data_IF_699878447339
#
_entry.id   IF_699878447339
#
_cell.length_a   1.000
_cell.length_b   1.000
_cell.length_c   1.000
_cell.angle_alpha   90.00
_cell.angle_beta   90.00
_cell.angle_gamma   90.00
#
_symmetry.space_group_name_H-M   'P 1'
#
loop_
_entity.id
_entity.type
_entity.pdbx_description
1 polymer ?
#
# COMPACT_ATOMS: atom_id res chain seq x y z
N UNK A 1 -28.97 55.75 -24.61
CA UNK A 1 -27.95 54.96 -25.00
C UNK A 1 -27.02 54.99 -23.51
N UNK A 2 -27.04 53.95 -23.32
CA UNK A 2 -26.34 53.53 -21.88
C UNK A 2 -24.92 53.27 -22.00
N UNK A 3 -23.52 53.99 -21.24
CA UNK A 3 -22.74 53.20 -21.31
C UNK A 3 -22.75 53.54 -19.36
N UNK A 4 -22.01 52.16 -19.02
CA UNK A 4 -21.80 51.51 -17.71
C UNK A 4 -19.85 52.07 -17.51
N UNK A 5 -20.10 52.15 -16.03
CA UNK A 5 -18.43 52.34 -15.80
C UNK A 5 -18.03 50.74 -15.61
N UNK A 6 -16.81 50.35 -15.54
CA UNK A 6 -15.62 49.14 -15.47
C UNK A 6 -15.50 49.73 -14.73
N UNK A 7 -15.71 48.04 -13.26
CA UNK A 7 -15.67 48.22 -11.80
C UNK A 7 -14.01 47.24 -12.12
N UNK A 8 -13.05 47.85 -11.59
CA UNK A 8 -11.53 47.13 -11.72
C UNK A 8 -11.65 46.10 -10.39
N UNK A 9 -11.44 44.79 -10.74
CA UNK A 9 -11.03 43.72 -9.56
C UNK A 9 -9.66 44.29 -8.77
N UNK A 10 -10.46 44.08 -7.44
CA UNK A 10 -9.09 43.79 -6.51
C UNK A 10 -8.32 42.21 -6.44
N UNK A 11 -7.27 42.14 -7.05
CA UNK A 11 -6.45 41.25 -6.60
C UNK A 11 -6.03 40.72 -5.17
N UNK A 12 -6.45 39.51 -4.37
CA UNK A 12 -6.13 39.71 -2.69
C UNK A 12 -5.11 38.71 -2.76
N UNK A 13 -3.84 38.59 -3.14
CA UNK A 13 -2.66 38.36 -2.96
C UNK A 13 -2.76 37.97 -0.70
N UNK A 14 -3.38 36.23 -0.82
CA UNK A 14 -2.93 35.90 0.62
C UNK A 14 -2.05 35.10 0.72
N UNK A 15 -0.62 35.94 1.33
CA UNK A 15 0.34 35.00 1.61
C UNK A 15 0.19 34.16 2.98
N UNK A 16 0.08 32.81 2.88
CA UNK A 16 0.44 32.54 4.57
C UNK A 16 1.43 31.91 5.14
N UNK A 17 1.82 32.45 5.84
CA UNK A 17 3.39 31.89 6.38
C UNK A 17 3.08 30.96 7.32
N UNK A 18 3.34 30.04 7.16
CA UNK A 18 3.60 28.84 7.98
C UNK A 18 5.19 28.75 9.14
N UNK A 19 4.91 29.11 10.29
CA UNK A 19 5.96 29.05 11.36
C UNK A 19 5.94 28.03 11.83
N UNK A 20 6.86 27.10 11.46
CA UNK A 20 7.17 25.66 12.28
C UNK A 20 8.19 26.07 13.35
N UNK A 21 7.64 25.83 14.27
CA UNK A 21 8.38 25.77 15.65
C UNK A 21 8.47 24.18 16.27
N UNK A 22 9.46 24.42 15.97
CA UNK A 22 10.07 22.30 16.21
C UNK A 22 11.11 23.04 17.67
N UNK A 23 10.34 22.27 18.41
CA UNK A 23 10.23 22.02 20.16
C UNK A 23 11.33 20.74 20.05
N UNK A 24 12.84 20.79 19.93
CA UNK A 24 13.56 19.40 19.98
C UNK A 24 13.93 19.71 21.37
N UNK A 25 13.78 18.90 22.75
CA UNK A 25 14.60 18.51 23.52
C UNK A 25 14.91 17.47 23.64
N UNK A 26 16.45 17.43 23.81
CA UNK A 26 17.33 16.20 24.41
C UNK A 26 17.19 16.82 25.44
N UNK A 27 17.53 15.95 26.57
CA UNK A 27 17.65 15.98 28.14
C UNK A 27 18.78 14.97 28.29
N UNK A 28 19.94 15.44 28.29
CA UNK A 28 21.43 14.24 29.00
C UNK A 28 21.09 14.37 30.28
N UNK A 29 21.38 13.22 30.77
CA UNK A 29 21.32 12.96 31.96
C UNK A 29 22.63 12.44 32.26
N UNK A 30 23.58 12.93 33.39
CA UNK A 30 24.79 13.59 33.81
C UNK A 30 25.21 13.69 35.14
N UNK A 31 25.36 12.69 36.14
CA UNK A 31 26.28 13.15 36.89
C UNK A 31 24.69 13.31 38.83
N UNK A 32 25.23 12.01 39.36
CA UNK A 32 26.30 11.97 40.82
C UNK A 32 25.77 12.79 41.88
N UNK A 33 25.62 12.33 42.96
CA UNK A 33 25.79 12.77 44.69
C UNK A 33 24.85 12.74 45.66
N UNK A 34 24.99 11.34 46.06
CA UNK A 34 24.56 11.54 47.38
C UNK A 34 24.39 12.80 48.76
N UNK A 35 22.96 12.80 49.31
CA UNK A 35 23.48 12.80 50.74
C UNK A 35 22.18 12.61 51.54
N UNK A 36 22.42 11.98 52.87
CA UNK A 36 21.40 11.35 53.90
C UNK A 36 20.57 12.80 54.53
N UNK A 37 19.67 12.04 55.23
CA UNK A 37 18.62 11.79 56.87
C UNK A 37 18.67 13.23 57.44
N UNK A 38 16.99 13.35 57.66
CA UNK A 38 16.29 13.64 58.76
C UNK A 38 16.67 14.69 59.60
N UNK A 39 15.38 15.32 60.61
CA UNK A 39 14.48 15.89 60.51
C UNK A 39 14.21 16.60 62.00
N UNK A 40 13.28 17.88 61.68
CA UNK A 40 12.55 18.03 62.80
C UNK A 40 11.99 19.70 62.76
N UNK A 41 10.53 19.76 63.41
CA UNK A 41 9.80 20.49 64.34
C UNK A 41 9.39 21.69 63.79
N UNK A 42 8.06 22.27 63.56
CA UNK A 42 7.16 22.42 64.81
C UNK A 42 6.37 23.13 64.91
N UNK A 43 4.96 23.26 65.04
CA UNK A 43 3.45 24.43 65.85
C UNK A 43 3.36 25.03 64.79
N UNK A 44 1.79 25.74 64.90
CA UNK A 44 0.61 25.07 65.86
C UNK A 44 -0.52 26.44 65.17
N UNK A 45 -1.91 26.30 65.53
CA UNK A 45 -2.69 26.88 65.63
C UNK A 45 -3.60 26.66 64.46
N UNK A 46 -5.03 25.69 64.48
CA UNK A 46 -6.12 26.52 65.18
C UNK A 46 -6.77 27.17 65.13
N UNK A 47 -8.05 27.79 64.51
CA UNK A 47 -9.80 27.22 64.88
C UNK A 47 -10.49 27.47 63.57
N UNK A 48 -11.75 26.84 63.35
CA UNK A 48 -12.91 27.02 63.76
C UNK A 48 -13.47 26.25 62.37
N UNK A 49 -14.29 25.09 62.74
CA UNK A 49 -16.02 24.70 63.04
C UNK A 49 -16.88 25.43 62.34
N UNK A 50 -17.93 24.87 61.58
CA UNK A 50 -18.69 23.51 62.30
C UNK A 50 -19.63 22.96 61.11
N UNK A 51 -20.09 21.50 61.71
CA UNK A 51 -21.19 21.29 61.39
C UNK A 51 -21.59 20.08 59.89
N UNK A 52 -21.96 19.21 59.51
CA UNK A 52 -22.85 17.82 60.20
C UNK A 52 -22.93 16.87 59.56
N UNK A 53 -22.79 15.58 60.18
CA UNK A 53 -23.48 14.36 60.16
C UNK A 53 -24.88 14.29 60.95
N UNK A 54 -25.54 13.24 60.58
CA UNK A 54 -24.86 11.59 60.47
C UNK A 54 -26.16 11.01 59.43
N UNK A 55 -25.77 9.64 59.23
CA UNK A 55 -26.56 8.57 58.79
C UNK A 55 -27.30 8.11 60.06
N UNK A 56 -28.03 7.14 60.09
CA UNK A 56 -27.59 5.72 59.53
C UNK A 56 -29.62 4.98 59.55
N UNK A 57 -29.54 3.85 58.51
CA UNK A 57 -30.75 2.39 58.79
C UNK A 57 -30.47 1.51 58.18
N UNK A 58 -30.39 0.44 58.83
CA UNK A 58 -31.06 -0.79 58.33
C UNK A 58 -32.18 -1.61 58.09
N UNK A 59 -32.82 -2.11 57.53
CA UNK A 59 -34.21 -3.25 57.69
C UNK A 59 -34.94 -3.82 56.63
N UNK A 60 -34.64 -5.21 56.72
CA UNK A 60 -35.31 -6.47 56.79
C UNK A 60 -36.36 -6.75 55.42
N UNK A 61 -36.36 -7.75 54.38
CA UNK A 61 -36.97 -8.94 54.45
C UNK A 61 -38.37 -8.57 53.92
N UNK A 62 -39.44 -9.69 53.26
CA UNK A 62 -39.38 -10.79 52.16
C UNK A 62 -40.76 -11.13 51.47
N UNK A 63 -40.69 -11.42 50.14
CA UNK A 63 -41.17 -12.69 49.64
C UNK A 63 -40.80 -13.30 48.58
N UNK A 64 -41.39 -14.98 48.42
CA UNK A 64 -41.01 -15.79 47.47
C UNK A 64 -41.58 -15.97 46.47
N UNK A 65 -42.29 -17.15 45.42
CA UNK A 65 -41.54 -17.67 44.58
C UNK A 65 -41.64 -17.81 43.39
N UNK A 66 -40.87 -18.63 42.60
CA UNK A 66 -41.42 -19.10 40.95
C UNK A 66 -42.11 -18.92 39.67
N UNK A 67 -42.18 -19.57 38.56
CA UNK A 67 -40.57 -20.40 38.35
C UNK A 67 -40.39 -20.04 36.61
N UNK A 68 -39.38 -20.30 35.83
CA UNK A 68 -38.97 -20.02 34.57
C UNK A 68 -40.04 -20.14 33.30
N UNK A 69 -39.72 -19.98 32.00
CA UNK A 69 -39.96 -20.91 30.95
C UNK A 69 -38.34 -20.74 30.59
N UNK A 70 -37.91 -21.95 29.72
CA UNK A 70 -36.82 -22.28 28.89
C UNK A 70 -37.19 -21.75 27.38
N UNK A 71 -36.38 -21.00 26.72
CA UNK A 71 -36.26 -21.11 25.20
C UNK A 71 -34.76 -20.26 24.84
N UNK A 72 -33.56 -20.33 24.27
CA UNK A 72 -33.88 -21.93 22.92
C UNK A 72 -32.39 -21.09 21.92
N UNK A 73 -31.50 -23.07 22.20
CA UNK A 73 -30.35 -22.63 21.66
C UNK A 73 -30.38 -22.60 20.16
N UNK A 74 -29.75 -22.26 19.32
CA UNK A 74 -29.81 -21.36 17.67
C UNK A 74 -29.21 -22.95 17.16
N UNK A 75 -29.92 -23.27 16.58
CA UNK A 75 -29.86 -24.75 15.44
C UNK A 75 -28.84 -24.80 14.64
N UNK A 76 -27.76 -25.65 15.26
CA UNK A 76 -26.73 -25.89 14.11
C UNK A 76 -27.45 -26.64 12.40
N UNK A 77 -27.21 -25.57 11.73
CA UNK A 77 -27.77 -26.40 10.19
C UNK A 77 -26.28 -27.34 10.01
N UNK A 78 -26.79 -28.40 10.21
CA UNK A 78 -25.89 -29.33 9.41
C UNK A 78 -26.04 -29.42 7.87
N UNK A 79 -25.50 -29.36 6.59
CA UNK A 79 -24.78 -29.18 5.60
C UNK A 79 -24.22 -30.32 5.07
N UNK A 80 -24.45 -31.38 4.15
CA UNK A 80 -24.64 -32.91 4.16
C UNK A 80 -22.94 -32.63 3.36
N UNK A 81 -22.14 -33.75 3.67
CA UNK A 81 -20.81 -33.90 2.60
C UNK A 81 -21.14 -34.90 1.34
N UNK A 82 -20.53 -34.73 0.10
CA UNK A 82 -20.29 -35.88 -0.33
C UNK A 82 -18.58 -36.14 -0.23
N UNK A 83 -18.56 -37.32 -0.38
CA UNK A 83 -17.42 -37.75 -0.61
C UNK A 83 -16.15 -37.56 -1.79
N UNK A 84 -14.98 -37.50 -1.35
CA UNK A 84 -13.59 -38.01 -2.05
C UNK A 84 -13.47 -37.74 -3.71
N UNK A 85 -12.49 -37.04 -4.31
CA UNK A 85 -11.52 -37.51 -5.48
C UNK A 85 -10.07 -36.39 -5.28
N UNK A 86 -9.16 -37.36 -5.12
CA UNK A 86 -7.82 -36.59 -4.72
C UNK A 86 -7.33 -36.32 -6.53
N UNK A 87 -6.73 -35.15 -6.03
CA UNK A 87 -5.69 -35.18 -7.19
C UNK A 87 -4.95 -33.53 -6.87
N UNK A 88 -4.07 -33.87 -6.56
CA UNK A 88 -2.97 -32.83 -5.99
C UNK A 88 -2.36 -31.72 -7.78
N UNK A 89 -2.65 -30.92 -7.67
CA UNK A 89 -2.16 -30.15 -8.98
C UNK A 89 -1.67 -28.66 -8.25
N UNK A 90 -0.33 -28.72 -8.59
CA UNK A 90 0.47 -27.22 -8.29
C UNK A 90 0.03 -26.21 -9.42
N UNK A 91 -0.09 -25.04 -8.78
CA UNK A 91 -0.21 -23.72 -9.54
C UNK A 91 0.89 -23.27 -10.13
N UNK A 92 0.54 -23.66 -11.79
CA UNK A 92 1.97 -22.94 -12.40
C UNK A 92 1.52 -21.61 -13.19
N UNK A 93 2.84 -20.90 -12.79
CA UNK A 93 2.56 -19.36 -13.37
C UNK A 93 2.28 -19.44 -14.76
N UNK A 94 1.45 -18.14 -14.93
CA UNK A 94 0.57 -18.10 -16.47
C UNK A 94 1.81 -16.93 -17.22
N UNK A 95 2.36 -17.32 -18.37
CA UNK A 95 3.14 -16.77 -19.25
C UNK A 95 2.21 -16.05 -20.07
N UNK A 96 2.34 -14.56 -20.45
CA UNK A 96 2.00 -13.87 -21.26
C UNK A 96 2.51 -14.63 -22.71
N UNK A 97 1.76 -14.61 -23.85
CA UNK A 97 2.03 -14.82 -24.83
C UNK A 97 2.90 -13.78 -25.98
N UNK A 98 4.54 -14.63 -26.41
CA UNK A 98 4.90 -13.90 -27.13
C UNK A 98 4.89 -13.86 -28.68
N UNK A 99 4.76 -12.39 -29.19
CA UNK A 99 4.31 -12.53 -30.50
C UNK A 99 5.61 -12.64 -31.43
N UNK A 100 5.47 -13.95 -32.56
CA UNK A 100 7.08 -14.21 -33.09
C UNK A 100 6.17 -13.32 -34.63
N UNK A 101 6.92 -12.60 -34.21
CA UNK A 101 7.28 -11.98 -36.21
C UNK A 101 7.89 -12.53 -36.99
N UNK A 102 7.41 -13.34 -37.96
CA UNK A 102 8.20 -13.45 -39.47
C UNK A 102 8.64 -12.73 -40.11
N UNK A 103 9.86 -12.94 -40.28
CA UNK A 103 11.06 -12.56 -41.23
C UNK A 103 10.73 -12.79 -42.48
N UNK A 104 10.11 -12.46 -43.28
CA UNK A 104 10.37 -13.13 -45.01
C UNK A 104 11.53 -12.42 -45.30
N UNK A 105 12.57 -13.73 -46.45
CA UNK A 105 13.59 -13.14 -46.71
C UNK A 105 13.34 -13.64 -48.12
N UNK A 106 13.43 -12.21 -49.19
CA UNK A 106 13.68 -12.43 -50.73
C UNK A 106 14.75 -12.55 -51.17
N UNK A 107 15.28 -13.88 -51.93
CA UNK A 107 16.89 -13.83 -52.93
C UNK A 107 16.34 -13.05 -53.92
N UNK A 108 17.58 -12.44 -55.01
CA UNK A 108 17.58 -13.15 -55.80
C UNK A 108 19.09 -13.27 -56.77
N UNK A 109 19.56 -14.24 -57.31
CA UNK A 109 20.26 -14.72 -58.44
C UNK A 109 21.67 -14.38 -58.87
N UNK A 110 22.50 -15.19 -58.50
CA UNK A 110 23.50 -15.80 -59.23
C UNK A 110 23.45 -15.01 -60.52
N UNK A 111 24.72 -14.51 -60.93
CA UNK A 111 26.15 -14.83 -61.97
C UNK A 111 27.33 -15.80 -61.77
N UNK A 112 27.00 -15.96 -62.95
CA UNK A 112 28.76 -17.27 -63.12
C UNK A 112 29.45 -16.54 -63.56
N UNK A 113 30.79 -16.77 -63.54
CA UNK A 113 32.78 -16.76 -64.32
C UNK A 113 33.06 -17.64 -63.97
N UNK A 114 34.36 -18.03 -64.13
CA UNK A 114 34.94 -19.41 -64.31
C UNK A 114 36.67 -18.78 -64.36
N UNK A 115 37.42 -19.76 -63.72
CA UNK A 115 39.06 -20.54 -64.42
C UNK A 115 40.19 -19.04 -63.90
N UNK A 116 41.04 -19.42 -63.35
CA UNK A 116 42.02 -20.28 -63.06
C UNK A 116 42.94 -20.29 -61.87
N UNK A 117 44.06 -21.28 -61.83
CA UNK A 117 44.59 -21.68 -60.60
C UNK A 117 46.21 -21.12 -60.22
N UNK A 118 46.03 -21.23 -58.80
CA UNK A 118 47.60 -21.07 -57.57
C UNK A 118 48.48 -20.13 -58.23
N UNK A 119 48.97 -19.67 -57.09
CA UNK A 119 49.80 -20.12 -56.37
C UNK A 119 50.26 -20.09 -55.00
N UNK A 120 50.51 -21.34 -54.16
CA UNK A 120 50.55 -21.47 -52.81
C UNK A 120 51.65 -20.00 -52.14
N UNK A 121 51.30 -20.03 -50.59
CA UNK A 121 51.05 -18.87 -50.20
C UNK A 121 52.57 -18.72 -49.17
N UNK A 122 53.02 -17.57 -49.04
CA UNK A 122 54.01 -16.61 -48.67
C UNK A 122 53.67 -16.84 -46.92
N UNK A 123 54.45 -17.35 -46.30
CA UNK A 123 53.80 -17.44 -44.86
C UNK A 123 54.72 -16.01 -44.44
N UNK A 124 53.94 -15.09 -44.34
CA UNK A 124 54.14 -14.03 -43.06
C UNK A 124 53.52 -13.77 -41.37
N UNK A 125 54.26 -14.05 -41.10
CA UNK A 125 54.32 -14.51 -39.28
C UNK A 125 53.14 -13.13 -39.00
N UNK A 126 51.95 -12.91 -39.57
CA UNK A 126 50.84 -11.94 -39.16
C UNK A 126 50.57 -12.58 -37.08
N UNK A 127 50.92 -11.42 -36.62
CA UNK A 127 50.60 -11.31 -35.54
C UNK A 127 48.96 -11.37 -35.07
N UNK A 128 48.54 -12.51 -33.98
CA UNK A 128 47.33 -12.38 -34.02
C UNK A 128 46.64 -11.63 -33.19
N UNK A 129 46.09 -10.52 -34.17
CA UNK A 129 45.00 -9.63 -33.89
C UNK A 129 44.06 -10.91 -32.81
N UNK A 130 43.77 -10.20 -31.77
CA UNK A 130 42.41 -10.81 -30.77
C UNK A 130 41.36 -10.42 -31.56
N UNK A 131 41.11 -10.81 -32.03
CA UNK A 131 39.46 -11.08 -32.56
C UNK A 131 38.72 -10.68 -31.37
N UNK A 132 38.56 -9.54 -30.92
CA UNK A 132 37.85 -8.82 -29.68
C UNK A 132 36.37 -10.01 -30.05
N UNK A 133 36.14 -10.60 -29.32
CA UNK A 133 35.15 -11.48 -29.18
C UNK A 133 34.02 -10.42 -29.03
N UNK A 134 32.48 -10.69 -29.34
CA UNK A 134 31.00 -9.76 -29.44
C UNK A 134 31.24 -9.66 -27.71
N UNK A 135 31.72 -9.03 -26.93
CA UNK A 135 31.11 -8.65 -25.69
C UNK A 135 29.80 -9.42 -25.29
N UNK A 136 29.61 -10.38 -24.78
CA UNK A 136 28.17 -10.80 -24.22
C UNK A 136 27.69 -9.79 -23.60
N UNK A 137 26.28 -9.60 -23.66
CA UNK A 137 25.98 -8.46 -22.92
C UNK A 137 25.87 -9.11 -21.30
N UNK A 138 26.55 -8.07 -20.64
CA UNK A 138 26.88 -8.80 -19.57
C UNK A 138 25.16 -9.29 -19.02
N UNK A 139 25.51 -10.34 -17.99
CA UNK A 139 24.32 -10.72 -17.08
C UNK A 139 23.59 -9.77 -16.56
N UNK A 140 22.07 -9.58 -16.40
CA UNK A 140 21.92 -8.67 -15.51
C UNK A 140 22.17 -8.68 -14.18
N UNK A 141 23.02 -7.25 -14.14
CA UNK A 141 23.93 -7.01 -12.88
C UNK A 141 23.47 -7.39 -11.78
N UNK A 142 23.57 -8.80 -10.95
CA UNK A 142 23.09 -8.99 -10.27
C UNK A 142 23.88 -8.11 -8.79
N UNK A 143 23.36 -8.29 -7.69
CA UNK A 143 23.79 -6.57 -6.70
C UNK A 143 24.72 -7.53 -6.33
N UNK A 144 25.54 -6.94 -5.78
CA UNK A 144 26.92 -7.35 -5.07
C UNK A 144 26.20 -8.33 -3.64
N UNK A 145 27.05 -9.38 -3.28
CA UNK A 145 26.47 -10.20 -2.14
C UNK A 145 26.28 -9.33 -0.64
N UNK A 146 26.91 -8.63 -0.39
CA UNK A 146 27.04 -7.95 0.82
C UNK A 146 25.52 -6.70 0.56
N UNK A 147 25.40 -6.30 -0.49
CA UNK A 147 23.99 -5.79 -0.88
C UNK A 147 23.01 -6.44 -0.62
N UNK A 148 22.56 -7.75 -1.18
CA UNK A 148 21.93 -8.18 -0.78
C UNK A 148 21.39 -8.86 0.59
N UNK A 149 22.28 -9.06 1.44
CA UNK A 149 21.50 -8.99 2.65
C UNK A 149 22.01 -7.60 3.25
N UNK A 150 22.04 -6.91 3.33
CA UNK A 150 21.53 -5.70 3.74
C UNK A 150 20.09 -5.43 3.36
N UNK A 151 19.94 -5.56 1.80
CA UNK A 151 18.38 -5.63 1.39
C UNK A 151 17.43 -6.39 1.74
N UNK A 152 18.06 -8.02 1.84
CA UNK A 152 17.15 -8.95 2.59
C UNK A 152 16.88 -8.76 3.98
N UNK A 153 17.75 -7.85 4.88
CA UNK A 153 17.27 -7.39 6.43
C UNK A 153 16.21 -5.91 6.19
N UNK A 154 16.62 -5.57 5.43
CA UNK A 154 15.96 -3.75 5.62
C UNK A 154 14.62 -4.46 5.09
N UNK A 155 14.11 -5.58 4.36
CA UNK A 155 13.12 -6.10 3.64
C UNK A 155 12.24 -7.24 5.08
N UNK A 156 12.98 -7.44 5.57
CA UNK A 156 12.69 -8.46 6.82
C UNK A 156 11.79 -7.19 7.82
N UNK A 157 12.75 -6.17 8.44
CA UNK A 157 12.73 -4.93 9.01
C UNK A 157 11.14 -4.64 8.79
N UNK A 158 11.34 -4.27 7.62
CA UNK A 158 9.85 -3.02 6.88
C UNK A 158 8.75 -4.54 7.53
N UNK A 159 8.88 -5.37 6.67
CA UNK A 159 7.23 -6.61 6.67
C UNK A 159 7.02 -6.79 8.69
N UNK A 160 8.17 -6.84 8.94
CA UNK A 160 7.63 -6.92 10.47
C UNK A 160 7.38 -6.09 11.21
N UNK A 161 7.81 -4.46 11.14
CA UNK A 161 7.18 -3.01 11.51
C UNK A 161 6.00 -3.20 11.00
N UNK A 162 5.52 -3.63 9.76
CA UNK A 162 3.81 -3.70 8.70
C UNK A 162 3.19 -4.36 9.20
N UNK A 163 3.50 -5.51 9.45
CA UNK A 163 2.42 -6.80 10.32
C UNK A 163 2.37 -6.13 11.60
N UNK A 164 2.76 -5.19 12.48
CA UNK A 164 2.64 -4.72 13.56
C UNK A 164 1.49 -3.63 13.75
N UNK A 165 2.13 -2.74 12.46
CA UNK A 165 0.87 -1.67 12.30
C UNK A 165 -0.47 -1.89 11.74
N UNK A 166 -0.45 -3.33 10.94
CA UNK A 166 -1.74 -4.07 10.22
C UNK A 166 -3.02 -4.02 11.26
N UNK A 167 -2.48 -4.78 12.54
CA UNK A 167 -3.09 -4.70 13.28
C UNK A 167 -4.30 -4.12 13.67
N UNK A 168 -3.14 -2.68 14.10
CA UNK A 168 -3.57 -1.39 14.75
C UNK A 168 -5.03 -1.07 13.65
N UNK A 169 -4.58 -0.68 12.36
CA UNK A 169 -5.19 -0.18 11.23
C UNK A 169 -6.42 -1.25 11.36
N UNK A 170 -7.10 -2.44 11.36
CA UNK A 170 -8.12 -3.43 11.28
C UNK A 170 -9.06 -3.02 12.64
N UNK A 171 -7.96 -2.09 13.87
CA UNK A 171 -9.33 -1.86 15.01
C UNK A 171 -9.92 -0.82 14.74
N UNK A 172 -8.77 -0.20 14.15
CA UNK A 172 -9.35 1.72 13.63
C UNK A 172 -10.42 1.71 12.77
N UNK A 173 -10.17 0.62 11.52
CA UNK A 173 -11.36 0.44 10.27
C UNK A 173 -12.59 -0.27 10.86
N UNK A 174 -12.36 -0.84 12.05
CA UNK A 174 -13.79 -1.55 12.34
C UNK A 174 -14.20 -0.12 13.50
N UNK A 175 -14.16 0.73 14.24
CA UNK A 175 -14.50 1.73 14.93
C UNK A 175 -15.31 2.64 13.50
N UNK A 176 -14.32 3.24 12.54
CA UNK A 176 -15.45 4.07 11.85
C UNK A 176 -16.51 2.96 10.70
N UNK A 177 -16.36 1.93 10.71
CA UNK A 177 -17.49 1.08 10.11
C UNK A 177 -18.69 0.99 11.11
N UNK A 178 -18.29 0.95 12.71
CA UNK A 178 -19.30 0.99 13.27
C UNK A 178 -20.22 2.51 13.74
N UNK A 179 -19.74 3.66 13.42
CA UNK A 179 -19.92 4.71 13.37
C UNK A 179 -20.55 5.22 11.53
N UNK A 180 -20.40 4.83 10.80
CA UNK A 180 -21.42 4.80 9.65
C UNK A 180 -22.73 3.72 9.88
N UNK A 181 -22.71 2.68 10.74
CA UNK A 181 -23.57 2.13 10.83
C UNK A 181 -24.79 2.98 11.88
N UNK A 182 -23.65 3.23 12.76
CA UNK A 182 -24.91 4.58 14.17
C UNK A 182 -25.21 5.71 13.14
N UNK A 183 -24.59 6.20 12.41
CA UNK A 183 -25.61 7.32 11.38
C UNK A 183 -25.96 7.16 10.24
N UNK A 184 -26.46 5.42 10.07
CA UNK A 184 -27.37 5.27 8.87
C UNK A 184 -26.90 5.05 7.65
N UNK A 185 -25.49 5.56 7.69
CA UNK A 185 -24.68 4.98 6.17
C UNK A 185 -24.34 3.95 5.60
N UNK A 186 -25.64 3.13 5.25
CA UNK A 186 -25.39 1.47 4.78
C UNK A 186 -24.70 1.41 3.47
N UNK A 187 -24.57 2.11 2.05
CA UNK A 187 -23.50 1.95 1.75
C UNK A 187 -22.03 2.39 1.94
N UNK A 188 -21.82 3.50 2.57
CA UNK A 188 -20.34 3.29 3.20
C UNK A 188 -20.14 2.26 4.35
N UNK A 189 -21.11 2.01 5.25
CA UNK A 189 -20.73 0.69 5.69
C UNK A 189 -20.31 -0.71 5.29
N UNK A 190 -21.13 -0.52 3.81
CA UNK A 190 -20.71 -2.12 3.18
C UNK A 190 -19.51 -1.87 2.83
N UNK A 191 -19.29 -0.28 1.92
CA UNK A 191 -17.89 -0.30 1.27
C UNK A 191 -16.73 -0.92 2.56
N UNK A 192 -16.89 0.20 3.91
CA UNK A 192 -15.91 -0.08 4.85
C UNK A 192 -16.03 -1.87 5.26
N UNK A 193 -17.07 -2.23 5.28
CA UNK A 193 -16.76 -3.75 5.95
C UNK A 193 -15.57 -5.11 4.74
N UNK A 194 -16.43 -4.43 3.57
CA UNK A 194 -15.50 -4.93 2.32
C UNK A 194 -14.02 -4.76 2.43
N UNK A 195 -13.34 -3.20 3.28
CA UNK A 195 -12.16 -3.05 2.90
C UNK A 195 -11.21 -3.73 4.53
N UNK A 196 -12.47 -3.85 5.16
CA UNK A 196 -11.77 -4.49 6.42
C UNK A 196 -11.56 -6.24 6.15
N UNK A 197 -12.69 -6.85 5.43
CA UNK A 197 -12.32 -8.35 4.73
C UNK A 197 -11.47 -8.58 4.12
N UNK A 198 -10.83 -7.47 3.58
CA UNK A 198 -9.65 -7.50 2.64
C UNK A 198 -8.20 -7.28 3.49
N UNK A 199 -8.19 -6.46 4.12
CA UNK A 199 -7.38 -6.33 5.34
C UNK A 199 -7.29 -7.49 6.01
N UNK A 200 -7.91 -8.18 6.49
CA UNK A 200 -8.07 -9.09 7.62
C UNK A 200 -7.57 -10.30 6.56
N UNK A 201 -7.63 -10.53 5.41
CA UNK A 201 -7.21 -11.76 4.45
C UNK A 201 -5.81 -11.01 3.98
N UNK A 202 -5.77 -10.19 4.08
CA UNK A 202 -4.23 -9.62 4.04
C UNK A 202 -2.99 -10.37 5.20
N UNK A 203 -3.37 -9.27 6.48
CA UNK A 203 -3.25 -10.10 8.17
C UNK A 203 -2.99 -11.57 8.39
N UNK A 204 -3.64 -12.52 7.93
CA UNK A 204 -3.37 -13.96 7.59
C UNK A 204 -2.76 -14.12 6.58
N UNK A 205 -2.78 -14.08 5.20
CA UNK A 205 -1.49 -14.23 3.71
C UNK A 205 -0.08 -13.86 4.64
N UNK A 206 0.13 -13.18 5.44
CA UNK A 206 0.90 -12.33 5.81
C UNK A 206 1.88 -13.15 7.05
N UNK A 207 1.04 -13.82 7.70
CA UNK A 207 1.46 -14.93 9.12
C UNK A 207 2.51 -15.71 8.33
N UNK A 208 2.47 -16.04 7.26
CA UNK A 208 3.26 -16.81 6.71
C UNK A 208 4.65 -16.70 6.64
N UNK A 209 5.55 -17.23 7.11
CA UNK A 209 6.88 -16.63 7.07
C UNK A 209 8.05 -17.01 5.21
N UNK A 210 8.50 -15.75 4.89
CA UNK A 210 8.64 -15.65 3.97
C UNK A 210 10.29 -16.02 3.63
N UNK A 211 10.91 -16.41 2.87
CA UNK A 211 12.39 -16.66 3.30
C UNK A 211 12.97 -15.84 1.87
N UNK A 212 13.37 -14.63 2.80
CA UNK A 212 13.79 -13.24 2.02
C UNK A 212 15.21 -13.60 0.82
N UNK A 213 16.16 -14.30 1.53
CA UNK A 213 17.32 -14.77 0.89
C UNK A 213 17.33 -15.46 -0.20
N UNK A 214 16.45 -16.00 -0.59
CA UNK A 214 15.86 -17.15 -2.08
C UNK A 214 15.24 -15.74 -2.85
N UNK A 215 14.90 -14.66 -2.48
CA UNK A 215 13.56 -13.80 -3.34
C UNK A 215 14.67 -13.11 -4.62
N UNK A 216 14.16 -13.17 -5.80
CA UNK A 216 14.44 -13.08 -6.77
C UNK A 216 14.76 -10.99 -6.47
N UNK A 217 13.91 -10.56 -6.08
CA UNK A 217 14.08 -8.88 -6.02
C UNK A 217 15.60 -8.60 -5.20
N UNK A 218 15.79 -9.39 -4.22
CA UNK A 218 16.80 -9.05 -3.26
C UNK A 218 18.43 -9.32 -4.16
N UNK A 219 18.14 -10.01 -5.52
CA UNK A 219 19.38 -10.53 -6.36
C UNK A 219 19.42 -9.53 -7.52
N UNK A 220 18.32 -8.88 -7.88
CA UNK A 220 18.07 -8.25 -9.13
C UNK A 220 18.83 -6.88 -9.26
N UNK A 221 19.33 -6.17 -9.90
CA UNK A 221 19.81 -4.84 -9.84
C UNK A 221 18.99 -3.87 -10.38
N UNK A 222 18.29 -2.49 -10.13
CA UNK A 222 17.26 -1.73 -10.40
C UNK A 222 16.95 -1.65 -12.02
N UNK A 223 15.87 -1.97 -12.61
CA UNK A 223 15.43 -1.63 -13.53
C UNK A 223 14.30 -0.46 -14.49
N UNK A 224 14.14 0.18 -13.20
CA UNK A 224 13.39 0.93 -13.37
C UNK A 224 13.50 2.08 -13.03
N UNK A 225 13.14 3.65 -13.13
CA UNK A 225 13.14 4.55 -11.90
C UNK A 225 11.90 5.07 -11.87
N UNK A 226 11.01 5.83 -10.70
CA UNK A 226 10.13 6.16 -10.41
C UNK A 226 9.79 7.31 -9.53
N UNK A 227 9.17 8.57 -9.64
CA UNK A 227 9.12 9.66 -9.20
C UNK A 227 8.30 9.64 -7.67
N UNK A 228 9.03 9.98 -6.44
CA UNK A 228 7.84 9.86 -5.31
C UNK A 228 8.56 10.96 -4.65
N UNK A 229 7.23 12.00 -4.46
CA UNK A 229 7.08 13.31 -4.39
C UNK A 229 8.67 14.37 -4.84
N UNK A 230 8.64 14.25 -5.91
CA UNK A 230 9.76 14.83 -6.73
C UNK A 230 11.12 14.53 -6.69
N UNK A 231 11.17 13.37 -5.83
CA UNK A 231 12.55 12.53 -5.98
C UNK A 231 12.62 11.54 -6.82
N UNK A 232 13.48 11.08 -7.18
CA UNK A 232 13.49 9.49 -8.46
C UNK A 232 14.60 8.96 -7.39
N UNK A 233 13.48 7.62 -7.45
CA UNK A 233 13.29 6.44 -7.06
C UNK A 233 13.95 5.33 -8.31
N UNK A 234 14.53 4.25 -7.37
CA UNK A 234 14.70 3.13 -8.55
C UNK A 234 14.32 1.07 -7.81
N UNK A 235 14.00 0.65 -8.77
CA UNK A 235 13.33 -0.62 -8.33
C UNK A 235 13.49 -1.08 -9.82
N UNK A 236 13.14 -2.37 -8.95
CA UNK A 236 13.30 -3.51 -10.85
C UNK A 236 11.69 -4.07 -10.67
N UNK A 237 11.44 -4.56 -11.25
CA UNK A 237 10.38 -5.44 -12.13
C UNK A 237 9.41 -5.52 -11.20
N UNK A 238 10.02 -6.07 -9.63
CA UNK A 238 8.88 -6.75 -8.72
C UNK A 238 8.09 -5.32 -7.90
N UNK A 239 9.28 -4.32 -8.16
CA UNK A 239 9.00 -3.55 -7.41
C UNK A 239 7.49 -2.05 -8.28
N UNK A 240 8.42 -2.40 -9.18
CA UNK A 240 7.46 -1.56 -10.63
C UNK A 240 5.77 -2.31 -9.89
N UNK A 241 6.04 -3.48 -10.27
CA UNK A 241 4.21 -4.17 -10.46
C UNK A 241 3.74 -4.38 -8.94
N UNK A 242 4.02 -3.90 -7.95
CA UNK A 242 3.60 -3.59 -7.00
C UNK A 242 3.22 -2.20 -7.19
N UNK A 243 4.19 -0.75 -7.26
CA UNK A 243 3.53 0.40 -7.54
C UNK A 243 2.52 0.40 -8.61
N UNK A 244 2.34 -0.37 -9.67
CA UNK A 244 1.10 -0.40 -10.67
C UNK A 244 -0.05 -1.01 -9.83
N UNK A 245 0.17 -1.86 -9.35
CA UNK A 245 -0.65 -2.70 -8.09
C UNK A 245 -1.47 -1.70 -7.31
N UNK A 246 -0.55 -0.92 -6.92
CA UNK A 246 -0.62 -0.22 -5.46
C UNK A 246 -2.08 1.01 -6.46
N UNK A 247 -1.82 1.69 -7.75
CA UNK A 247 -2.04 2.66 -8.28
C UNK A 247 -3.89 1.83 -8.71
N UNK A 248 -3.64 0.91 -8.85
CA UNK A 248 -5.12 -0.23 -9.19
C UNK A 248 -5.78 -0.48 -8.55
N UNK A 249 -5.58 -0.81 -7.18
CA UNK A 249 -6.32 -0.93 -6.08
C UNK A 249 -6.56 -0.05 -5.60
N UNK A 250 -6.03 1.22 -5.37
CA UNK A 250 -6.14 2.59 -4.68
C UNK A 250 -7.55 2.94 -5.41
N UNK A 251 -7.65 2.77 -7.01
CA UNK A 251 -8.30 2.73 -8.21
C UNK A 251 -9.82 2.45 -7.49
N UNK A 252 -9.68 1.42 -7.42
CA UNK A 252 -10.85 0.09 -7.00
C UNK A 252 -11.31 0.42 -5.82
N UNK A 253 -10.70 0.72 -4.54
CA UNK A 253 -11.16 1.22 -3.56
C UNK A 253 -11.90 2.77 -3.51
N UNK A 254 -11.00 3.19 -4.56
CA UNK A 254 -11.96 4.83 -4.84
C UNK A 254 -13.31 4.39 -5.24
N UNK A 255 -13.40 3.77 -6.53
CA UNK A 255 -14.81 4.14 -7.26
C UNK A 255 -15.84 3.09 -6.40
N UNK A 256 -15.24 1.88 -5.20
CA UNK A 256 -16.43 1.45 -4.47
C UNK A 256 -16.70 2.47 -3.20
N UNK A 257 -15.88 3.88 -2.86
CA UNK A 257 -16.18 4.62 -1.90
C UNK A 257 -16.68 5.50 -2.37
N UNK A 258 -16.47 6.30 -3.52
CA UNK A 258 -17.22 7.49 -4.63
C UNK A 258 -19.02 6.52 -4.80
N UNK A 259 -18.66 5.84 -5.03
CA UNK A 259 -20.58 5.56 -5.50
C UNK A 259 -21.10 4.94 -3.88
N UNK A 260 -20.22 4.46 -3.15
CA UNK A 260 -21.35 4.69 -1.88
C UNK A 260 -21.49 5.99 -1.18
N UNK A 261 -20.52 7.07 -0.96
CA UNK A 261 -20.83 8.42 -0.62
C UNK A 261 -22.29 8.91 -1.62
N UNK A 262 -22.14 8.61 -2.98
CA UNK A 262 -22.95 9.16 -3.94
C UNK A 262 -24.46 8.45 -3.47
N UNK A 263 -24.14 7.20 -3.09
CA UNK A 263 -25.87 6.54 -2.57
C UNK A 263 -26.33 6.29 -1.06
N UNK A 264 -25.61 6.92 -0.21
CA UNK A 264 -25.56 7.46 0.86
C UNK A 264 -26.07 8.99 1.20
N UNK A 265 -26.23 10.00 -0.16
CA UNK A 265 -26.21 11.55 -0.68
C UNK A 265 -25.03 12.34 0.40
N UNK A 266 -24.07 11.75 0.27
CA UNK A 266 -22.87 12.55 1.05
C UNK A 266 -22.48 13.34 0.70
N UNK A 267 -21.60 14.85 0.69
CA UNK A 267 -20.64 15.71 -0.28
C UNK A 267 -19.78 15.03 -0.50
N UNK A 268 -18.84 14.93 -1.69
CA UNK A 268 -18.01 13.99 -1.90
C UNK A 268 -16.57 15.02 -1.02
N UNK A 269 -15.85 13.83 -0.34
CA UNK A 269 -14.64 14.14 0.04
C UNK A 269 -13.94 12.74 0.72
N UNK A 270 -13.26 12.40 -0.12
CA UNK A 270 -12.36 11.40 -0.86
C UNK A 270 -11.37 11.20 0.83
N UNK A 271 -10.69 12.67 0.81
CA UNK A 271 -9.75 12.28 2.23
C UNK A 271 -10.37 11.91 3.75
N UNK A 272 -11.57 12.01 3.86
CA UNK A 272 -12.23 11.49 4.93
C UNK A 272 -12.66 9.71 4.90
N UNK A 273 -12.41 9.23 3.71
CA UNK A 273 -12.61 7.81 3.45
C UNK A 273 -11.50 7.23 4.20
N UNK A 274 -11.89 6.02 4.82
CA UNK A 274 -10.90 5.17 6.11
C UNK A 274 -9.73 4.42 4.75
N UNK A 275 -10.40 3.73 3.71
CA UNK A 275 -9.40 3.57 2.93
C UNK A 275 -8.27 4.21 1.92
N UNK A 276 -8.78 5.83 2.07
CA UNK A 276 -7.77 6.84 1.51
C UNK A 276 -6.87 7.16 2.31
N UNK A 277 -7.11 6.93 4.41
CA UNK A 277 -6.44 7.47 4.96
C UNK A 277 -5.27 6.28 5.07
N UNK A 278 -6.21 4.97 5.31
CA UNK A 278 -4.93 4.33 5.55
C UNK A 278 -4.44 3.48 4.63
N UNK A 279 -4.71 3.19 3.20
CA UNK A 279 -3.84 3.12 1.95
C UNK A 279 -3.15 2.00 1.77
N UNK A 280 -3.43 0.78 2.81
CA UNK A 280 -2.52 -0.39 2.54
C UNK A 280 -2.86 -1.69 2.09
N UNK A 281 -3.97 -1.59 1.50
CA UNK A 281 -4.84 -2.62 0.71
C UNK A 281 -4.01 -3.37 -0.16
N UNK A 282 -3.09 -4.12 -0.16
CA UNK A 282 -2.31 -5.27 -0.81
C UNK A 282 -1.44 -5.00 -0.89
N UNK A 283 -1.02 -3.61 0.00
CA UNK A 283 0.89 -3.85 0.71
C UNK A 283 1.13 -4.64 1.29
N UNK A 284 2.35 -5.56 1.12
CA UNK A 284 2.66 -6.62 1.42
C UNK A 284 3.99 -6.70 2.36
N UNK A 285 4.40 -5.43 2.68
CA UNK A 285 5.62 -5.34 3.56
C UNK A 285 6.95 -5.18 2.83
N UNK A 286 6.98 -5.36 1.43
CA UNK A 286 8.06 -5.68 0.45
C UNK A 286 8.32 -5.37 -0.90
N UNK A 287 9.41 -5.49 -1.61
CA UNK A 287 9.67 -4.74 -2.60
C UNK A 287 9.89 -2.79 -3.29
N UNK A 288 9.09 -2.27 -2.26
CA UNK A 288 9.15 -1.19 -2.27
C UNK A 288 8.45 -0.56 -0.68
N UNK A 289 8.81 1.27 -0.50
CA UNK A 289 8.42 1.84 0.87
C UNK A 289 6.98 1.82 0.87
N UNK A 290 6.88 1.82 1.86
CA UNK A 290 5.44 1.60 2.54
C UNK A 290 4.65 3.09 2.11
N UNK A 291 5.78 4.05 1.97
CA UNK A 291 5.21 5.69 1.97
C UNK A 291 4.64 5.86 0.11
N UNK A 292 5.62 4.61 -0.44
CA UNK A 292 5.56 5.12 -1.95
C UNK A 292 4.11 4.26 -2.23
N UNK A 293 4.61 2.81 -1.53
CA UNK A 293 3.30 2.57 -1.87
C UNK A 293 1.58 3.04 -1.36
N UNK A 294 1.57 4.07 -0.34
CA UNK A 294 0.25 4.50 0.18
C UNK A 294 0.52 5.56 -0.89
N UNK A 295 1.26 6.50 -1.14
CA UNK A 295 1.40 7.54 -2.24
C UNK A 295 0.26 7.29 -3.38
N UNK A 296 0.67 6.49 -4.21
CA UNK A 296 0.07 5.78 -5.31
C UNK A 296 -0.88 5.38 -5.40
N UNK A 297 -1.10 4.36 -4.41
CA UNK A 297 -2.60 4.34 -3.98
C UNK A 297 -3.62 4.70 -3.75
N UNK A 298 -3.22 6.10 -3.15
CA UNK A 298 -3.96 7.17 -3.01
C UNK A 298 -4.05 8.26 -4.23
N UNK A 299 -3.03 8.24 -5.52
CA UNK A 299 -3.29 8.43 -6.86
C UNK A 299 -4.75 7.80 -7.39
N UNK A 300 -4.30 6.19 -7.27
CA UNK A 300 -5.73 5.39 -7.88
C UNK A 300 -6.71 6.00 -7.17
N UNK A 301 -6.72 6.24 -5.68
CA UNK A 301 -7.72 6.07 -5.11
C UNK A 301 -8.85 7.25 -5.19
N UNK A 302 -7.85 8.63 -5.37
CA UNK A 302 -8.50 9.82 -5.62
C UNK A 302 -8.86 10.09 -7.28
N UNK A 303 -8.40 8.93 -8.06
CA UNK A 303 -9.35 8.97 -9.56
C UNK A 303 -10.53 8.07 -9.31
N UNK A 304 -10.42 6.87 -8.87
CA UNK A 304 -11.26 6.10 -8.60
C UNK A 304 -12.45 6.49 -8.05
N UNK A 305 -12.73 7.03 -6.68
CA UNK A 305 -13.44 7.99 -6.00
C UNK A 305 -14.51 8.87 -7.25
N UNK A 306 -13.45 10.00 -7.70
CA UNK A 306 -14.32 10.90 -8.21
C UNK A 306 -15.29 10.22 -9.47
N UNK A 307 -14.78 9.22 -10.27
CA UNK A 307 -15.04 8.66 -11.07
C UNK A 307 -16.11 7.59 -10.73
N UNK A 308 -16.71 7.03 -9.40
CA UNK A 308 -17.85 6.11 -8.94
C UNK A 308 -18.71 6.97 -8.01
N UNK A 309 -18.05 8.23 -7.25
CA UNK A 309 -19.21 9.56 -7.39
C UNK A 309 -19.88 9.91 -8.31
N UNK A 310 -19.68 10.14 -9.47
CA UNK A 310 -19.68 11.17 -10.61
C UNK A 310 -20.71 10.10 -11.79
N UNK A 311 -20.25 8.61 -11.36
CA UNK A 311 -20.74 7.72 -12.34
C UNK A 311 -20.44 7.86 -13.90
N UNK A 312 -18.88 8.12 -13.41
CA UNK A 312 -18.26 8.40 -14.91
C UNK A 312 -17.01 7.39 -14.90
N UNK A 313 -16.51 7.39 -15.88
CA UNK A 313 -15.18 6.29 -16.42
C UNK A 313 -14.35 7.37 -17.31
N UNK A 314 -14.00 8.28 -16.22
CA UNK A 314 -12.85 9.19 -16.52
C UNK A 314 -11.42 9.27 -16.98
N UNK A 315 -11.47 8.09 -15.76
CA UNK A 315 -9.75 7.79 -15.44
C UNK A 315 -9.12 6.26 -15.29
N UNK A 316 -10.14 5.36 -15.49
CA UNK A 316 -10.70 4.33 -15.69
C UNK A 316 -11.66 3.45 -16.15
N UNK A 317 -11.68 1.73 -16.05
CA UNK A 317 -13.11 1.19 -16.48
C UNK A 317 -13.38 0.37 -15.40
N UNK A 318 -14.66 0.21 -15.33
CA UNK A 318 -15.42 -0.46 -14.66
C UNK A 318 -15.87 -1.54 -15.88
N UNK A 319 -15.72 -2.83 -14.97
CA UNK A 319 -15.92 -4.41 -15.72
C UNK A 319 -17.27 -4.74 -15.76
N UNK A 320 -17.71 -5.57 -16.04
CA UNK A 320 -18.87 -6.28 -16.30
C UNK A 320 -19.09 -7.21 -14.92
N UNK A 321 -18.32 -7.44 -14.61
CA UNK A 321 -17.72 -8.65 -12.96
C UNK A 321 -17.23 -7.85 -11.77
N UNK A 322 -17.83 -6.19 -12.34
CA UNK A 322 -17.33 -5.39 -10.91
C UNK A 322 -15.98 -5.06 -10.37
N UNK A 323 -14.98 -5.28 -11.17
CA UNK A 323 -13.79 -4.79 -11.22
C UNK A 323 -13.75 -3.91 -11.57
N UNK A 324 -12.62 -2.54 -11.51
CA UNK A 324 -12.30 -1.34 -11.90
C UNK A 324 -10.79 -1.35 -12.33
N UNK A 325 -10.57 -0.70 -12.91
CA UNK A 325 -9.35 -0.78 -13.03
C UNK A 325 -8.83 0.39 -14.15
N UNK A 326 -7.40 1.34 -13.58
CA UNK A 326 -6.97 2.05 -14.17
C UNK A 326 -6.66 2.52 -15.30
N UNK A 327 -6.49 3.49 -16.46
CA UNK A 327 -6.31 3.67 -17.75
C UNK A 327 -5.10 3.31 -17.90
N UNK A 328 -4.23 1.89 -18.44
CA UNK A 328 -2.69 2.23 -18.94
C UNK A 328 -1.89 2.89 -19.05
N UNK A 329 -2.72 3.91 -20.12
CA UNK A 329 -1.76 5.19 -20.44
C UNK A 329 -1.87 5.99 -18.68
N UNK A 330 -2.76 6.38 -18.26
CA UNK A 330 -2.71 7.03 -17.29
C UNK A 330 -1.34 6.50 -15.87
N UNK A 331 -1.82 5.24 -15.92
CA UNK A 331 -0.87 4.40 -15.23
C UNK A 331 0.44 4.90 -15.13
N UNK A 332 0.70 4.97 -16.41
CA UNK A 332 2.29 5.49 -16.92
C UNK A 332 2.63 6.79 -16.16
N UNK A 333 1.73 8.00 -16.66
CA UNK A 333 2.11 9.18 -16.28
C UNK A 333 1.93 9.02 -14.82
N UNK A 334 1.14 8.42 -14.25
CA UNK A 334 0.77 8.98 -12.44
C UNK A 334 2.58 8.49 -11.98
N UNK A 335 3.11 6.95 -12.43
CA UNK A 335 3.89 5.95 -11.63
C UNK A 335 5.25 7.23 -12.05
N UNK A 336 5.55 7.96 -13.62
CA UNK A 336 6.39 8.49 -14.26
C UNK A 336 7.22 7.54 -14.30
N UNK A 337 7.19 5.63 -14.84
CA UNK A 337 8.12 4.82 -14.57
C UNK A 337 9.20 4.59 -15.86
N UNK A 338 10.24 5.12 -15.76
CA UNK A 338 11.06 4.95 -17.35
C UNK A 338 12.13 3.95 -16.68
N UNK A 339 12.52 2.93 -17.60
CA UNK A 339 13.24 1.99 -18.19
C UNK A 339 14.52 2.80 -18.28
N UNK A 340 15.61 1.71 -17.11
CA UNK A 340 16.72 2.54 -16.89
C UNK A 340 17.94 1.64 -18.14
N UNK A 341 17.27 0.48 -18.79
CA UNK A 341 17.75 -0.07 -20.22
C UNK A 341 17.42 0.71 -21.36
#
# INVERSE_FOLDING_TARGET
METRPMKRAKVFNSALLFLVVSASATAYAQGGGEKKDTPAHGKAAQVDKHTQAPAPGQGKKAARPTPAPAAQQPQRVQAATPARGRSQAKPTPVQAPQQRQRVQASTPNRGRSAARPAPTPVVQQRQPVQASAPRRPAPPMAVPAADQRQRAQAEQQRAAQYRQRLDQQVRLGQQQAAQAQQQKRAAQYRAQQQYLAQLRAQQLRLQTARNYSNDPYIRMAPSYRYAYSGVNRETNQYGADVLRQAVNYGYQEGVRFGQADRQDGLTPNFQNSYAYRDANYGYAGNYVDQSDYNYYFRQGFQRGYTDGYNSRSQYGTTFANGNSSILAGLLTTILGLTSLR
#
